data_IF_238988275334
#
_entry.id   IF_238988275334
#
_cell.length_a   1.000
_cell.length_b   1.000
_cell.length_c   1.000
_cell.angle_alpha   90.00
_cell.angle_beta   90.00
_cell.angle_gamma   90.00
#
_symmetry.space_group_name_H-M   'P 1'
#
loop_
_entity.id
_entity.type
_entity.pdbx_description
1 polymer ?
#
# COMPACT_ATOMS: atom_id res chain seq x y z
N UNK A 1 -13.20 7.41 14.86
CA UNK A 1 -12.10 7.31 13.54
C UNK A 1 -11.46 6.06 14.01
N UNK A 2 -11.69 5.69 12.41
CA UNK A 2 -10.61 3.88 12.61
C UNK A 2 -9.24 4.09 12.89
N UNK A 3 -8.79 3.33 13.34
CA UNK A 3 -7.48 3.56 14.04
C UNK A 3 -6.87 2.60 13.31
N UNK A 4 -5.45 3.32 12.51
CA UNK A 4 -4.40 2.79 11.97
C UNK A 4 -3.70 1.33 12.43
N UNK A 5 -3.67 0.64 11.87
CA UNK A 5 -3.16 -0.59 12.70
C UNK A 5 -2.02 -1.02 12.07
N UNK A 6 -0.89 -1.40 12.39
CA UNK A 6 0.05 -1.31 12.16
C UNK A 6 0.52 -2.76 11.15
N UNK A 7 1.07 -2.80 9.91
CA UNK A 7 1.12 -4.01 8.80
C UNK A 7 2.68 -4.79 8.63
N UNK A 8 3.45 -5.48 8.13
CA UNK A 8 4.36 -5.41 7.83
C UNK A 8 4.33 -5.31 5.96
N UNK A 9 4.98 -5.00 5.44
CA UNK A 9 5.31 -4.58 4.34
C UNK A 9 4.56 -5.75 3.18
N UNK A 10 5.27 -7.04 3.90
CA UNK A 10 4.71 -8.24 3.29
C UNK A 10 3.08 -8.29 2.87
N UNK A 11 2.15 -7.84 3.96
CA UNK A 11 0.93 -7.50 4.39
C UNK A 11 0.27 -6.52 3.32
N UNK A 12 1.35 -5.25 3.23
CA UNK A 12 0.52 -4.21 2.11
C UNK A 12 1.13 -4.47 0.36
N UNK A 13 1.69 -5.39 0.42
CA UNK A 13 1.92 -5.46 -0.53
C UNK A 13 1.06 -6.58 -0.91
N UNK A 14 -0.08 -7.26 -0.13
CA UNK A 14 -1.09 -8.11 -0.37
C UNK A 14 -2.18 -7.72 -0.26
N UNK A 15 -2.59 -6.13 0.36
CA UNK A 15 -3.35 -5.55 0.25
C UNK A 15 -3.64 -4.53 -1.15
N UNK A 16 -2.65 -4.52 -1.66
CA UNK A 16 -1.95 -3.53 -3.03
C UNK A 16 -2.94 -4.59 -3.46
N UNK A 17 -2.41 -5.84 -3.98
CA UNK A 17 -3.23 -6.93 -4.67
C UNK A 17 -4.23 -6.78 -5.15
N UNK A 18 -5.11 -6.93 -3.98
CA UNK A 18 -6.13 -7.35 -3.48
C UNK A 18 -7.19 -5.72 -3.64
N UNK A 19 -6.48 -4.66 -4.02
CA UNK A 19 -6.64 -3.55 -4.12
C UNK A 19 -7.07 -2.87 -6.09
N UNK A 20 -6.43 -3.76 -6.71
CA UNK A 20 -6.09 -4.14 -8.14
C UNK A 20 -4.75 -3.59 -8.58
N UNK A 21 -3.50 -3.54 -7.46
CA UNK A 21 -2.79 -2.90 -7.94
C UNK A 21 -1.48 -3.83 -8.25
N UNK A 22 -0.70 -4.17 -9.37
CA UNK A 22 0.25 -4.86 -9.84
C UNK A 22 1.89 -4.18 -9.74
N UNK A 23 2.29 -4.77 -9.07
CA UNK A 23 3.67 -4.41 -9.40
C UNK A 23 4.40 -4.69 -10.64
N UNK A 24 4.89 -3.35 -11.26
CA UNK A 24 5.55 -3.23 -12.68
C UNK A 24 6.81 -2.95 -12.47
N UNK A 25 7.56 -2.67 -11.30
CA UNK A 25 9.10 -2.62 -11.14
C UNK A 25 9.49 -3.55 -10.17
N UNK A 26 10.14 -4.21 -9.78
CA UNK A 26 10.91 -5.15 -8.90
C UNK A 26 12.17 -4.68 -8.70
N UNK A 27 12.34 -3.88 -7.77
CA UNK A 27 13.96 -3.02 -7.41
C UNK A 27 13.94 -2.72 -5.89
N UNK A 28 14.49 -2.23 -5.02
CA UNK A 28 15.00 -1.94 -4.24
C UNK A 28 13.74 -1.10 -3.53
N UNK A 29 12.68 -0.45 -5.05
CA UNK A 29 11.71 0.45 -4.27
C UNK A 29 10.45 -0.25 -5.13
N UNK A 30 10.22 -1.09 -4.96
CA UNK A 30 8.65 -1.57 -5.97
C UNK A 30 7.90 -0.66 -6.12
N UNK A 31 7.26 -0.55 -7.51
CA UNK A 31 6.22 0.44 -7.89
C UNK A 31 5.30 -0.49 -8.30
N UNK A 32 4.01 -0.35 -7.76
CA UNK A 32 2.75 -0.70 -7.62
C UNK A 32 1.87 0.05 -8.89
N UNK A 33 0.90 -0.23 -9.60
CA UNK A 33 0.13 0.72 -10.11
C UNK A 33 -1.30 -0.28 -10.42
N UNK A 34 -2.13 0.99 -10.41
CA UNK A 34 -3.58 0.33 -10.82
C UNK A 34 -3.70 0.79 -11.97
N UNK A 35 -4.30 0.13 -13.10
CA UNK A 35 -4.83 0.70 -14.34
C UNK A 35 -6.39 1.69 -13.96
N UNK A 36 -7.10 0.89 -13.36
CA UNK A 36 -8.64 1.19 -12.94
C UNK A 36 -8.49 2.59 -12.05
N UNK A 37 -7.51 3.23 -11.65
CA UNK A 37 -7.63 3.83 -10.96
C UNK A 37 -6.30 4.95 -11.46
N UNK A 38 -5.37 4.52 -12.36
CA UNK A 38 -4.49 5.21 -13.12
C UNK A 38 -3.44 6.02 -12.22
N UNK A 39 -3.16 5.26 -11.14
CA UNK A 39 -2.46 5.67 -10.04
C UNK A 39 -1.01 4.61 -9.92
N UNK A 40 0.09 5.03 -9.85
CA UNK A 40 1.20 4.88 -9.88
C UNK A 40 1.71 5.15 -8.25
N UNK A 41 2.24 4.12 -7.49
CA UNK A 41 2.99 4.16 -6.38
C UNK A 41 3.99 3.71 -5.65
N UNK A 42 5.30 4.18 -5.09
CA UNK A 42 6.30 3.51 -5.31
C UNK A 42 6.20 2.83 -3.77
N UNK A 43 7.08 1.85 -3.24
CA UNK A 43 6.68 1.44 -2.01
C UNK A 43 8.00 1.13 -1.20
N UNK A 44 8.62 1.80 -0.61
CA UNK A 44 9.56 1.76 0.21
C UNK A 44 9.53 0.29 0.28
N UNK A 45 10.73 -0.87 0.51
CA UNK A 45 10.81 -1.99 1.01
C UNK A 45 11.92 -1.89 2.14
N UNK A 46 11.33 -2.05 3.46
CA UNK A 46 12.27 -2.22 4.66
C UNK A 46 11.90 -3.35 5.61
N UNK A 47 12.50 -4.03 6.32
CA UNK A 47 12.07 -5.14 6.81
C UNK A 47 11.16 -4.72 8.15
N UNK A 48 10.71 -5.92 8.61
CA UNK A 48 9.44 -5.19 9.57
C UNK A 48 8.20 -4.57 9.25
N UNK A 49 7.47 -3.60 10.18
CA UNK A 49 6.49 -3.12 9.90
C UNK A 49 6.22 -1.83 9.50
N UNK A 50 5.28 -1.37 8.17
CA UNK A 50 5.62 -0.04 7.55
C UNK A 50 5.18 0.90 8.63
N UNK A 51 5.95 1.98 8.54
CA UNK A 51 6.13 2.97 9.69
C UNK A 51 4.57 3.82 8.91
N UNK A 52 4.02 4.07 10.76
CA UNK A 52 2.96 4.84 10.26
C UNK A 52 2.32 5.89 10.05
N UNK A 53 3.34 6.88 9.69
CA UNK A 53 3.63 7.69 8.44
C UNK A 53 2.91 7.39 7.49
N UNK A 54 4.10 6.07 6.95
CA UNK A 54 4.52 6.00 5.29
C UNK A 54 2.90 5.01 5.10
N UNK A 55 2.67 4.51 5.96
CA UNK A 55 1.56 3.29 5.25
C UNK A 55 0.11 4.66 5.29
N UNK A 56 0.12 5.58 6.40
CA UNK A 56 -1.24 6.72 5.58
C UNK A 56 -0.88 7.16 4.99
N UNK A 57 0.82 7.61 4.56
CA UNK A 57 0.09 8.16 2.93
C UNK A 57 -0.02 7.82 2.00
N UNK A 58 0.53 6.05 1.84
CA UNK A 58 -0.26 5.25 1.09
C UNK A 58 -1.40 4.82 0.53
N UNK A 59 -2.47 4.98 1.94
CA UNK A 59 -3.66 4.74 1.90
C UNK A 59 -4.00 5.81 1.22
N UNK A 60 -3.43 7.18 1.25
CA UNK A 60 -3.89 8.58 0.89
C UNK A 60 -3.89 8.35 -0.69
N UNK A 61 -2.61 7.99 -0.87
CA UNK A 61 -2.13 7.74 -2.25
C UNK A 61 -3.08 6.79 -3.11
N UNK A 62 -3.33 5.75 -2.45
CA UNK A 62 -4.66 4.72 -2.77
C UNK A 62 -5.85 5.28 -3.20
N UNK A 63 -6.18 6.60 -2.85
CA UNK A 63 -7.31 6.86 -2.50
C UNK A 63 -8.54 6.10 -2.24
N UNK A 64 -7.94 5.84 -0.95
CA UNK A 64 -8.91 4.84 0.11
C UNK A 64 -8.87 5.01 1.04
N UNK A 65 -9.89 4.38 2.08
CA UNK A 65 -9.73 4.92 3.50
C UNK A 65 -9.19 4.38 4.19
N UNK A 66 -8.91 4.48 5.69
CA UNK A 66 -8.14 3.29 6.71
C UNK A 66 -8.97 2.47 6.69
N UNK A 67 -10.76 2.50 6.76
CA UNK A 67 -11.95 1.20 6.77
C UNK A 67 -11.44 0.36 5.73
N UNK A 68 -11.52 0.95 4.77
CA UNK A 68 -10.98 0.21 2.98
C UNK A 68 -10.05 -0.69 3.18
N UNK A 69 -9.06 -0.25 3.71
CA UNK A 69 -7.84 -0.56 3.43
C UNK A 69 -7.67 -2.01 4.28
N UNK A 70 -8.01 -1.74 5.91
CA UNK A 70 -8.27 -2.87 6.30
C UNK A 70 -9.11 -4.08 5.87
N UNK A 71 -10.32 -3.89 5.20
CA UNK A 71 -10.69 -4.84 4.87
C UNK A 71 -10.10 -6.02 3.29
N UNK A 72 -9.38 -5.07 3.08
CA UNK A 72 -8.67 -5.80 1.88
C UNK A 72 -8.10 -7.00 2.47
#
# INVERSE_FOLDING_TARGET
MPKLVPISHRELARKLRRAGFVEIRTSRHPVYYSREKDLTIPIPMHPGDVPKGTLRAIIREMHTTVEEFHAL
#
